data_IF_634038806955
#
_entry.id   IF_634038806955
#
_cell.length_a   1.000
_cell.length_b   1.000
_cell.length_c   1.000
_cell.angle_alpha   90.00
_cell.angle_beta   90.00
_cell.angle_gamma   90.00
#
_symmetry.space_group_name_H-M   'P 1'
#
loop_
_entity.id
_entity.type
_entity.pdbx_description
1 polymer ?
#
# COMPACT_ATOMS: atom_id res chain seq x y z
N UNK A 1 71.63 -44.16 0.10
CA UNK A 1 70.54 -44.22 0.02
C UNK A 1 69.84 -42.92 -0.22
N UNK A 2 69.58 -42.18 -0.96
CA UNK A 2 69.47 -40.37 -1.15
C UNK A 2 69.02 -39.55 -0.49
N UNK A 3 69.03 -38.82 0.19
CA UNK A 3 68.23 -37.52 0.84
C UNK A 3 67.90 -36.65 -0.78
N UNK A 4 66.36 -36.88 -0.74
CA UNK A 4 65.62 -35.95 -1.97
C UNK A 4 65.46 -34.81 -1.11
N UNK A 5 66.50 -33.63 -1.38
CA UNK A 5 65.90 -32.07 -0.93
C UNK A 5 65.09 -31.97 -1.59
N UNK A 6 64.25 -31.30 -1.04
CA UNK A 6 62.98 -30.44 -1.60
C UNK A 6 63.44 -28.58 -1.08
N UNK A 7 63.55 -27.92 -1.79
CA UNK A 7 63.56 -26.50 -1.95
C UNK A 7 62.00 -26.09 -1.39
N UNK A 8 61.53 -25.79 -0.03
CA UNK A 8 60.60 -24.97 0.51
C UNK A 8 60.92 -23.83 -0.35
N UNK A 9 60.25 -22.92 -1.51
CA UNK A 9 60.04 -21.76 -1.89
C UNK A 9 58.90 -21.17 -1.19
N UNK A 10 60.00 -20.28 -0.06
CA UNK A 10 59.26 -19.72 0.85
C UNK A 10 59.34 -17.87 -0.01
N UNK A 11 58.31 -17.83 -0.95
CA UNK A 11 57.96 -16.57 -1.28
C UNK A 11 56.75 -15.96 -0.43
N UNK A 12 57.18 -15.85 0.62
CA UNK A 12 56.19 -14.53 1.03
C UNK A 12 55.88 -12.89 0.75
N UNK A 13 55.47 -13.09 -0.61
CA UNK A 13 54.77 -12.08 -1.13
C UNK A 13 54.28 -11.13 0.01
N UNK A 14 54.97 -10.63 0.40
CA UNK A 14 53.63 -9.63 1.76
C UNK A 14 52.87 -8.12 0.28
N UNK A 15 51.62 -8.66 0.07
CA UNK A 15 50.94 -8.01 -0.82
C UNK A 15 50.31 -6.38 -0.16
N UNK A 16 51.50 -5.56 -0.77
CA UNK A 16 51.38 -4.37 -0.33
C UNK A 16 50.00 -3.52 -1.43
N UNK A 17 49.18 -3.29 -0.38
CA UNK A 17 47.31 -2.94 -0.83
C UNK A 17 48.10 -1.63 -1.79
N UNK A 18 47.37 -1.15 -2.65
CA UNK A 18 47.49 -0.26 -4.08
C UNK A 18 46.84 0.75 -3.28
N UNK A 19 46.61 2.12 -3.18
CA UNK A 19 45.63 3.32 -2.93
C UNK A 19 44.93 3.11 -3.36
N UNK A 20 44.35 2.09 -4.55
CA UNK A 20 43.64 2.13 -5.65
C UNK A 20 42.72 0.89 -5.14
N UNK A 21 42.97 0.08 -4.22
CA UNK A 21 42.91 -1.30 -4.07
C UNK A 21 41.96 -0.87 -2.24
N UNK A 22 42.34 0.13 -1.83
CA UNK A 22 42.17 0.69 -0.69
C UNK A 22 40.47 1.56 -0.86
N UNK A 23 40.71 2.52 -1.98
CA UNK A 23 39.86 3.44 -2.42
C UNK A 23 38.38 2.30 -2.99
N UNK A 24 38.83 1.31 -3.65
CA UNK A 24 37.68 0.66 -4.21
C UNK A 24 37.16 -0.71 -3.24
N UNK A 25 37.74 -0.93 -2.23
CA UNK A 25 37.16 -1.71 -0.91
C UNK A 25 36.03 -0.53 -0.90
N UNK A 26 36.91 0.58 0.21
CA UNK A 26 35.56 1.79 0.32
C UNK A 26 34.53 1.90 -0.52
N UNK A 27 34.81 1.99 -1.97
CA UNK A 27 33.24 2.38 -2.38
C UNK A 27 32.43 1.22 -2.78
N UNK A 28 33.01 0.08 -2.54
CA UNK A 28 32.19 -1.48 -2.84
C UNK A 28 31.35 -1.30 -1.15
N UNK A 29 32.20 -1.01 -0.14
CA UNK A 29 31.52 -1.34 1.20
C UNK A 29 30.83 -0.17 1.55
N UNK A 30 30.63 1.28 0.26
CA UNK A 30 30.07 2.01 0.61
C UNK A 30 28.51 1.66 0.10
N UNK A 31 28.80 0.78 -1.15
CA UNK A 31 27.52 0.63 -2.02
C UNK A 31 26.93 -0.85 -1.35
N UNK A 32 27.51 -1.68 -0.67
CA UNK A 32 27.08 -2.78 0.45
C UNK A 32 26.08 -2.15 1.29
N UNK A 33 27.00 -1.32 2.68
CA UNK A 33 26.18 -0.58 2.99
C UNK A 33 24.95 0.20 2.81
N UNK A 34 25.12 0.77 1.76
CA UNK A 34 23.69 1.04 1.41
C UNK A 34 22.64 0.10 0.94
N UNK A 35 22.84 -0.57 0.26
CA UNK A 35 22.15 -1.69 -0.03
C UNK A 35 21.39 -2.42 1.45
N UNK A 36 22.26 -2.90 2.22
CA UNK A 36 22.11 -3.35 3.38
C UNK A 36 20.81 -2.27 3.98
N UNK A 37 21.36 -0.97 4.11
CA UNK A 37 20.35 -0.07 4.69
C UNK A 37 18.84 -0.20 3.56
N UNK A 38 18.63 -0.03 2.49
CA UNK A 38 18.19 -0.28 1.83
C UNK A 38 17.23 -1.47 1.63
N UNK A 39 17.52 -2.16 2.14
CA UNK A 39 17.00 -4.23 1.79
C UNK A 39 16.73 -4.72 2.69
N UNK A 40 17.57 -4.64 3.65
CA UNK A 40 17.82 -4.97 5.17
C UNK A 40 16.95 -4.24 6.41
N UNK A 41 16.61 -4.92 7.20
CA UNK A 41 15.74 -4.18 8.45
C UNK A 41 16.46 -3.38 9.38
N UNK A 42 17.77 -3.16 9.03
CA UNK A 42 18.84 -2.36 9.80
C UNK A 42 18.15 -0.99 9.29
N UNK A 43 18.04 -0.35 7.94
CA UNK A 43 17.58 0.52 7.23
C UNK A 43 16.11 1.17 8.10
N UNK A 44 15.41 0.07 7.84
CA UNK A 44 14.16 0.55 8.44
C UNK A 44 13.82 1.82 9.04
N UNK A 45 14.70 1.92 10.25
CA UNK A 45 14.86 2.83 11.92
C UNK A 45 14.77 4.12 10.95
N UNK A 46 15.26 4.47 9.45
CA UNK A 46 15.21 6.16 9.32
C UNK A 46 14.20 6.47 8.30
N UNK A 47 13.76 5.22 7.65
CA UNK A 47 12.08 5.27 6.46
C UNK A 47 10.86 5.11 7.48
N UNK A 48 10.90 4.20 8.39
CA UNK A 48 9.97 4.19 9.29
C UNK A 48 9.44 5.33 10.18
N UNK A 49 9.91 6.90 9.58
CA UNK A 49 8.99 7.46 10.40
C UNK A 49 7.56 8.23 9.59
N UNK A 50 7.40 7.40 8.39
CA UNK A 50 6.07 6.98 8.13
C UNK A 50 5.21 5.86 9.51
N UNK A 51 4.81 6.97 10.27
CA UNK A 51 3.84 6.33 11.06
C UNK A 51 2.44 5.27 10.95
N UNK A 52 3.33 4.21 10.65
CA UNK A 52 2.61 3.41 11.55
C UNK A 52 2.14 3.67 13.09
N UNK A 53 1.36 4.27 13.05
CA UNK A 53 0.38 4.16 14.57
C UNK A 53 -0.12 2.72 14.00
N UNK A 54 0.16 1.88 14.43
CA UNK A 54 -0.17 0.75 14.91
C UNK A 54 -0.69 1.54 16.20
N UNK A 55 -2.29 1.92 16.28
CA UNK A 55 -3.13 2.36 17.19
C UNK A 55 -3.54 0.76 17.68
N UNK A 56 -2.61 0.20 18.28
CA UNK A 56 -2.64 -1.18 19.33
C UNK A 56 -3.35 -0.43 20.32
N UNK A 57 -4.75 -0.09 19.94
CA UNK A 57 -5.14 0.53 21.04
C UNK A 57 -5.15 -0.54 22.06
N UNK A 58 -5.00 -0.13 23.26
CA UNK A 58 -5.34 -1.16 24.59
C UNK A 58 -6.57 -1.94 24.23
N UNK A 59 -6.70 -3.35 23.93
CA UNK A 59 -7.99 -3.90 23.83
C UNK A 59 -8.63 -3.41 24.64
N UNK A 60 -8.74 -3.22 26.24
CA UNK A 60 -9.56 -2.99 26.97
C UNK A 60 -10.40 -1.67 26.81
N UNK A 61 -9.47 -0.16 26.13
CA UNK A 61 -9.78 0.66 25.63
C UNK A 61 -10.80 0.13 24.57
N UNK A 62 -10.53 -0.32 23.44
CA UNK A 62 -11.51 -1.03 22.56
C UNK A 62 -12.95 -1.36 23.34
N UNK A 63 -13.07 -2.30 24.32
CA UNK A 63 -14.54 -2.89 24.39
C UNK A 63 -14.85 -1.99 24.94
N UNK A 64 -13.98 -0.89 25.36
CA UNK A 64 -15.00 0.01 26.34
C UNK A 64 -15.76 0.89 25.44
N UNK A 65 -14.92 1.74 23.86
CA UNK A 65 -15.52 2.50 23.27
C UNK A 65 -16.27 1.86 22.50
N UNK A 66 -16.12 0.68 21.97
CA UNK A 66 -17.18 -0.30 21.08
C UNK A 66 -18.69 -0.82 21.91
N UNK A 67 -18.48 -0.63 23.51
CA UNK A 67 -19.81 -0.50 24.29
C UNK A 67 -20.59 0.53 24.60
N UNK A 68 -19.27 1.51 24.67
CA UNK A 68 -20.17 2.93 24.81
C UNK A 68 -21.02 3.88 23.31
N UNK A 69 -20.41 3.30 21.99
CA UNK A 69 -21.36 3.20 20.53
C UNK A 69 -22.57 2.36 20.63
N UNK A 70 -22.60 1.34 21.31
CA UNK A 70 -23.08 0.06 21.45
C UNK A 70 -24.55 0.80 22.13
N UNK A 71 -24.56 1.36 23.33
CA UNK A 71 -24.95 2.13 24.28
C UNK A 71 -25.91 3.09 23.82
N UNK A 72 -25.79 3.92 23.21
CA UNK A 72 -26.15 4.91 22.36
C UNK A 72 -25.49 6.43 22.62
N UNK A 73 -24.56 6.17 23.70
CA UNK A 73 -23.96 6.92 24.56
C UNK A 73 -23.04 8.06 23.51
N UNK A 74 -23.75 8.90 22.77
CA UNK A 74 -22.83 9.44 21.84
C UNK A 74 -22.06 10.83 22.99
N UNK A 75 -20.77 10.39 23.16
CA UNK A 75 -20.09 11.42 24.16
C UNK A 75 -18.46 10.55 24.18
N UNK A 76 -17.92 9.51 23.27
CA UNK A 76 -16.82 9.32 22.93
C UNK A 76 -16.49 9.91 21.97
N UNK A 77 -15.87 11.44 21.84
CA UNK A 77 -15.35 11.81 20.44
C UNK A 77 -14.37 10.02 19.76
N UNK A 78 -14.86 10.14 18.60
CA UNK A 78 -13.68 9.07 18.20
C UNK A 78 -12.97 10.23 17.29
N UNK A 79 -11.41 9.98 17.34
CA UNK A 79 -10.27 11.03 16.37
C UNK A 79 -10.60 10.32 14.97
N UNK A 80 -10.10 11.48 14.31
CA UNK A 80 -10.23 10.94 13.02
C UNK A 80 -8.39 10.14 12.48
N UNK A 81 -8.57 9.37 11.90
CA UNK A 81 -7.30 8.83 10.97
C UNK A 81 -6.23 9.47 10.51
N UNK A 82 -5.51 9.11 10.74
CA UNK A 82 -4.09 9.94 9.21
C UNK A 82 -4.99 10.06 7.69
N UNK A 83 -4.53 11.23 7.72
CA UNK A 83 -4.88 12.01 6.10
C UNK A 83 -4.32 10.51 5.13
N UNK A 84 -3.64 9.51 5.08
CA UNK A 84 -2.94 8.66 4.25
C UNK A 84 -4.11 7.63 4.15
N UNK A 85 -5.09 7.43 5.20
CA UNK A 85 -6.08 6.20 5.49
C UNK A 85 -7.56 6.92 4.47
N UNK A 86 -6.88 7.84 3.70
CA UNK A 86 -8.42 8.08 2.66
C UNK A 86 -8.51 6.90 2.23
N UNK A 87 -7.58 6.62 1.82
CA UNK A 87 -8.06 5.25 0.40
C UNK A 87 -8.36 3.52 1.26
N UNK A 88 -8.27 3.59 2.99
CA UNK A 88 -8.51 2.49 3.32
C UNK A 88 -9.59 1.79 3.01
N UNK A 89 -9.56 0.08 2.58
CA UNK A 89 -10.57 -0.79 2.11
C UNK A 89 -10.51 -1.74 2.89
N UNK A 90 -10.73 -2.26 4.31
CA UNK A 90 -10.53 -3.06 5.60
C UNK A 90 -10.08 -4.71 4.71
N UNK A 91 -11.12 -4.68 3.90
CA UNK A 91 -11.71 -6.03 3.19
C UNK A 91 -10.79 -6.84 1.84
N UNK A 92 -10.24 -5.38 1.52
CA UNK A 92 -9.59 -5.87 0.13
C UNK A 92 -8.29 -4.92 0.19
N UNK A 93 -7.48 -5.27 0.37
CA UNK A 93 -5.58 -4.91 0.97
C UNK A 93 -5.08 -6.14 0.31
N UNK A 94 -4.58 -5.48 -1.05
CA UNK A 94 -3.51 -6.11 -1.94
C UNK A 94 -2.42 -6.74 -1.32
N UNK A 95 -1.94 -5.96 0.19
CA UNK A 95 -0.72 -6.52 0.65
C UNK A 95 -1.28 -7.99 1.10
N UNK A 96 -2.38 -8.15 2.10
CA UNK A 96 -3.07 -9.25 2.56
C UNK A 96 -3.18 -10.39 1.17
N UNK A 97 -3.62 -9.97 -0.03
CA UNK A 97 -4.51 -10.72 -0.57
C UNK A 97 -3.00 -11.29 -1.61
N UNK A 98 -2.09 -10.79 -1.59
CA UNK A 98 -1.31 -11.16 -2.03
C UNK A 98 -0.17 -12.42 -1.51
N UNK A 99 -0.45 -12.44 0.11
CA UNK A 99 -0.02 -13.81 0.52
C UNK A 99 -0.59 -14.79 0.81
N UNK A 100 -2.33 -14.70 0.39
CA UNK A 100 -2.77 -15.92 0.76
C UNK A 100 -2.49 -16.91 -0.73
N UNK A 101 -3.48 -18.02 -0.15
CA UNK A 101 -3.24 -19.08 -1.29
C UNK A 101 -4.32 -19.27 -2.58
N UNK A 102 -3.53 -18.92 -3.56
CA UNK A 102 -3.86 -19.07 -4.86
C UNK A 102 -4.71 -19.75 -5.59
N UNK A 103 -4.83 -21.19 -4.52
CA UNK A 103 -5.84 -22.38 -4.45
C UNK A 103 -7.41 -22.12 -4.81
N UNK A 104 -8.57 -22.12 -5.78
CA UNK A 104 -9.86 -21.40 -5.70
C UNK A 104 -9.77 -20.02 -6.12
N UNK A 105 -9.01 -19.48 -5.78
CA UNK A 105 -9.28 -18.17 -6.08
C UNK A 105 -8.89 -17.37 -4.95
N UNK A 106 -8.98 -18.21 -3.91
CA UNK A 106 -8.98 -17.36 -2.65
C UNK A 106 -8.26 -16.71 -2.49
N UNK A 107 -7.17 -15.79 -2.82
CA UNK A 107 -6.35 -14.82 -2.73
C UNK A 107 -7.71 -13.07 -3.53
N UNK A 108 -8.62 -13.74 -4.28
CA UNK A 108 -9.66 -12.59 -4.31
C UNK A 108 -10.75 -13.01 -3.70
N UNK A 109 -11.03 -13.50 -2.28
CA UNK A 109 -11.91 -13.03 -1.49
C UNK A 109 -12.03 -11.84 -0.71
N UNK A 110 -12.92 -11.48 -0.11
CA UNK A 110 -12.97 -10.36 0.48
C UNK A 110 -12.32 -11.03 2.11
N UNK A 111 -11.08 -10.83 2.46
CA UNK A 111 -10.70 -10.73 3.57
C UNK A 111 -10.64 -9.71 4.59
N UNK A 112 -11.37 -9.14 5.56
CA UNK A 112 -11.16 -8.40 6.38
C UNK A 112 -10.39 -9.12 7.79
N UNK A 113 -9.61 -7.73 8.59
CA UNK A 113 -8.76 -8.43 9.56
C UNK A 113 -9.99 -8.45 10.63
N UNK A 114 -8.54 -8.99 11.57
CA UNK A 114 -9.24 -9.26 12.69
C UNK A 114 -10.00 -8.12 13.51
N UNK A 115 -10.64 -8.02 14.63
CA UNK A 115 -11.34 -7.04 15.17
C UNK A 115 -9.91 -6.12 15.39
N UNK A 116 -9.18 -6.25 16.21
CA UNK A 116 -8.11 -6.16 17.18
C UNK A 116 -7.07 -5.41 16.15
N UNK A 117 -7.04 -5.54 15.20
CA UNK A 117 -6.48 -4.54 13.93
C UNK A 117 -7.21 -4.31 13.15
N UNK A 118 -8.10 -3.50 13.51
CA UNK A 118 -8.94 -2.34 12.91
C UNK A 118 -8.57 -1.34 13.26
N UNK A 119 -8.71 -0.39 12.25
CA UNK A 119 -8.37 0.93 12.94
C UNK A 119 -9.32 1.65 13.89
N UNK A 120 -9.42 2.18 15.32
CA UNK A 120 -10.64 2.87 16.07
C UNK A 120 -10.66 4.44 15.49
N UNK A 121 -10.67 4.70 14.57
CA UNK A 121 -10.66 5.90 14.28
C UNK A 121 -11.81 5.96 13.45
N UNK A 122 -12.05 7.87 12.95
CA UNK A 122 -13.04 7.60 11.51
C UNK A 122 -12.14 7.93 10.72
N UNK A 123 -12.05 7.58 9.52
CA UNK A 123 -11.36 7.38 8.25
C UNK A 123 -11.76 9.15 7.57
N UNK A 124 -10.83 9.63 7.29
CA UNK A 124 -10.81 11.14 6.68
C UNK A 124 -11.34 10.95 5.55
N UNK A 125 -12.28 11.81 4.76
CA UNK A 125 -12.52 12.29 3.87
C UNK A 125 -11.38 12.63 2.68
N UNK A 126 -11.18 12.76 1.54
CA UNK A 126 -10.37 12.92 0.56
C UNK A 126 -10.53 14.46 0.40
N UNK A 127 -9.41 15.37 0.14
CA UNK A 127 -9.23 16.47 -0.13
C UNK A 127 -10.30 17.24 -1.31
N UNK A 128 -10.86 18.15 -0.46
CA UNK A 128 -12.07 18.59 -1.59
C UNK A 128 -13.22 17.96 -1.69
N UNK A 129 -13.61 17.08 -1.11
CA UNK A 129 -14.92 16.54 -0.38
C UNK A 129 -16.41 17.07 -0.88
N UNK A 130 -16.64 16.51 -1.34
CA UNK A 130 -18.30 17.52 -1.78
C UNK A 130 -19.01 16.22 -1.25
N UNK A 131 -20.27 17.15 -0.70
CA UNK A 131 -21.85 16.46 -0.80
C UNK A 131 -22.05 15.52 -2.06
N UNK A 132 -22.67 14.39 -1.78
CA UNK A 132 -22.51 13.76 -2.86
C UNK A 132 -23.88 14.15 -3.78
N UNK A 133 -23.59 13.90 -4.80
CA UNK A 133 -24.97 14.26 -5.88
C UNK A 133 -26.05 13.17 -5.36
N UNK A 134 -27.15 14.23 -5.27
CA UNK A 134 -28.54 13.24 -5.11
C UNK A 134 -29.36 12.71 -6.16
N UNK A 135 -29.69 11.33 -5.65
CA UNK A 135 -30.04 10.35 -6.51
C UNK A 135 -31.58 11.62 -7.23
N UNK A 136 -32.07 11.35 -8.49
CA UNK A 136 -31.85 10.46 -9.54
C UNK A 136 -30.62 10.40 -9.91
N UNK A 137 -29.60 12.21 -9.99
CA UNK A 137 -28.64 12.00 -10.64
C UNK A 137 -27.36 11.39 -10.62
N UNK A 138 -27.32 11.13 -9.67
CA UNK A 138 -26.01 10.29 -8.91
C UNK A 138 -25.41 8.56 -9.59
N UNK A 139 -26.57 8.34 -10.41
CA UNK A 139 -26.52 7.27 -11.41
C UNK A 139 -25.34 7.66 -12.38
N UNK A 140 -25.66 8.89 -12.96
CA UNK A 140 -24.77 9.22 -14.36
C UNK A 140 -23.75 10.00 -13.85
N UNK A 141 -23.56 10.45 -12.68
CA UNK A 141 -23.07 11.71 -12.77
C UNK A 141 -21.96 11.39 -10.96
N UNK A 142 -20.89 11.70 -10.61
CA UNK A 142 -20.54 11.91 -9.29
C UNK A 142 -19.03 12.91 -9.10
N UNK A 143 -18.77 13.64 -8.11
CA UNK A 143 -17.86 14.66 -8.18
C UNK A 143 -16.44 14.08 -8.36
N UNK A 144 -15.94 14.31 -9.63
CA UNK A 144 -14.41 13.91 -9.24
C UNK A 144 -13.19 13.68 -7.88
N UNK A 145 -13.33 14.87 -7.05
CA UNK A 145 -13.43 14.84 -5.42
C UNK A 145 -13.06 13.98 -4.70
N UNK A 146 -14.22 13.74 -4.96
CA UNK A 146 -14.89 12.28 -4.10
C UNK A 146 -14.38 11.03 -4.55
N UNK A 147 -13.39 10.88 -5.41
CA UNK A 147 -12.71 9.57 -5.60
C UNK A 147 -11.67 10.15 -6.88
N UNK A 148 -10.76 10.88 -6.32
CA UNK A 148 -9.76 11.59 -7.20
C UNK A 148 -8.93 10.48 -7.89
N UNK A 149 -9.35 9.61 -8.25
CA UNK A 149 -8.55 8.47 -9.18
C UNK A 149 -9.14 8.45 -11.32
N UNK A 150 -8.03 8.80 -11.78
CA UNK A 150 -8.45 8.77 -13.03
C UNK A 150 -8.13 7.33 -13.58
N UNK A 151 -7.62 6.68 -13.15
CA UNK A 151 -7.24 5.04 -13.72
C UNK A 151 -7.91 4.71 -14.38
N UNK A 152 -9.69 4.82 -14.30
CA UNK A 152 -10.74 3.29 -14.88
C UNK A 152 -11.03 4.48 -15.95
N UNK A 153 -11.48 5.99 -15.87
CA UNK A 153 -11.53 7.02 -17.00
C UNK A 153 -10.32 6.53 -17.74
N UNK A 154 -9.37 6.79 -17.62
CA UNK A 154 -8.14 6.96 -18.69
C UNK A 154 -7.89 5.26 -19.54
N UNK A 155 -8.38 4.40 -18.95
CA UNK A 155 -7.94 3.05 -19.39
C UNK A 155 -9.32 2.62 -19.83
N UNK A 156 -10.59 2.48 -19.33
CA UNK A 156 -11.52 2.11 -19.59
C UNK A 156 -12.74 2.97 -19.97
N UNK A 157 -12.60 4.70 -20.17
CA UNK A 157 -13.18 5.32 -21.28
C UNK A 157 -13.56 5.22 -22.28
N UNK A 158 -12.84 4.78 -23.09
CA UNK A 158 -13.15 4.43 -24.21
C UNK A 158 -14.18 3.17 -24.52
N UNK A 159 -14.51 2.38 -23.71
CA UNK A 159 -15.43 1.64 -23.32
C UNK A 159 -16.72 1.73 -22.70
N UNK A 160 -16.54 3.03 -22.60
CA UNK A 160 -18.16 4.01 -22.07
C UNK A 160 -17.99 3.50 -20.52
N UNK A 161 -17.20 3.38 -19.69
CA UNK A 161 -17.50 2.60 -18.45
C UNK A 161 -17.34 3.93 -17.31
N UNK A 162 -16.53 4.56 -17.78
CA UNK A 162 -16.30 6.31 -16.77
C UNK A 162 -15.67 7.19 -17.78
N UNK A 163 -15.91 8.29 -17.95
CA UNK A 163 -15.22 9.43 -18.38
C UNK A 163 -15.37 10.67 -17.27
N UNK A 164 -13.96 11.37 -17.41
CA UNK A 164 -14.12 12.68 -16.57
C UNK A 164 -14.78 13.70 -17.87
N UNK A 165 -16.02 14.59 -16.86
CA UNK A 165 -16.44 15.67 -17.55
C UNK A 165 -16.59 16.84 -16.80
N UNK A 166 -15.07 17.80 -16.76
CA UNK A 166 -15.20 18.91 -15.93
C UNK A 166 -15.04 18.36 -14.31
N UNK A 167 -15.64 18.63 -13.48
CA UNK A 167 -15.62 18.20 -12.06
C UNK A 167 -16.16 17.19 -11.97
N UNK A 168 -16.40 16.42 -12.67
CA UNK A 168 -17.44 15.23 -12.47
C UNK A 168 -16.35 13.90 -13.04
N UNK A 169 -17.32 12.82 -12.64
CA UNK A 169 -17.31 11.41 -13.30
C UNK A 169 -18.28 11.10 -13.91
N UNK A 170 -18.82 10.81 -15.51
CA UNK A 170 -19.86 10.82 -16.00
C UNK A 170 -19.32 9.15 -16.36
N UNK A 171 -21.03 8.63 -16.41
CA UNK A 171 -21.18 6.85 -16.43
C UNK A 171 -22.17 6.65 -17.51
N UNK A 172 -21.34 7.00 -18.65
CA UNK A 172 -22.31 6.83 -19.61
C UNK A 172 -23.29 5.10 -20.43
N UNK A 173 -22.74 4.51 -18.80
CA UNK A 173 -24.02 3.16 -18.97
C UNK A 173 -23.16 2.44 -20.15
N UNK A 174 -22.28 1.80 -20.29
CA UNK A 174 -21.27 1.51 -21.43
C UNK A 174 -20.32 0.19 -20.47
N UNK A 175 -20.91 -0.29 -19.72
CA UNK A 175 -20.46 -1.35 -18.78
C UNK A 175 -20.40 -2.53 -19.67
N UNK A 176 -20.15 -3.23 -20.47
CA UNK A 176 -19.99 -4.77 -21.05
C UNK A 176 -21.83 -5.23 -20.98
N UNK A 177 -22.74 -4.32 -21.74
CA UNK A 177 -23.87 -4.64 -22.15
C UNK A 177 -23.73 -4.96 -23.22
N UNK A 178 -23.62 -6.62 -24.26
CA UNK A 178 -23.70 -7.12 -25.08
C UNK A 178 -24.65 -5.73 -26.12
N UNK A 179 -24.27 -5.66 -27.19
CA UNK A 179 -24.85 -4.49 -28.02
C UNK A 179 -26.14 -4.47 -28.21
N UNK A 180 -26.42 -5.59 -27.99
CA UNK A 180 -28.25 -5.54 -28.49
C UNK A 180 -29.52 -4.61 -27.79
N UNK A 181 -29.11 -3.73 -27.25
CA UNK A 181 -30.18 -2.43 -27.17
C UNK A 181 -30.06 -0.97 -27.50
N UNK A 182 -28.59 -1.18 -28.76
CA UNK A 182 -28.84 0.21 -29.59
C UNK A 182 -29.82 0.22 -30.36
N UNK A 183 -30.71 -1.21 -30.81
CA UNK A 183 -31.36 -1.21 -31.87
C UNK A 183 -33.07 -1.55 -32.22
N UNK A 184 -32.96 -0.77 -31.00
CA UNK A 184 -34.52 0.00 -30.92
C UNK A 184 -35.00 1.17 -30.30
N UNK A 185 -34.50 2.06 -30.97
CA UNK A 185 -35.48 3.39 -30.46
C UNK A 185 -35.06 4.08 -32.25
#
# INVERSE_FOLDING_TARGET
MGLLNLPSSKHRHTRQWRLLDIVTAAFFGAVLLFFLLVFTPLGDSLAASGRRTLLRTDPRLRERLVALVEFGRQAAAIDACPADMVDHMPCEDPRINSQLSRDMNYYRERHCPRPEETPLCLIPPPEGYRVPVQWPDSLHKIWHDNMPYNKIADRKGHQGWMKREGPHFIFPGGGTISQMEQYNT
#
